data_IF_701642358813
#
_entry.id   IF_701642358813
#
_cell.length_a   1.000
_cell.length_b   1.000
_cell.length_c   1.000
_cell.angle_alpha   90.00
_cell.angle_beta   90.00
_cell.angle_gamma   90.00
#
_symmetry.space_group_name_H-M   'P 1'
#
loop_
_entity.id
_entity.type
_entity.pdbx_description
1 polymer ?
#
# COMPACT_ATOMS: atom_id res chain seq x y z
N UNK A 1 -0.96 -10.22 11.96
CA UNK A 1 -2.52 -9.89 12.35
C UNK A 1 -2.20 -8.19 12.52
N UNK A 2 -2.59 -7.09 11.58
CA UNK A 2 -2.56 -5.70 12.15
C UNK A 2 -4.16 -5.26 12.70
N UNK A 3 -4.02 -4.77 13.85
CA UNK A 3 -5.49 -3.70 14.02
C UNK A 3 -4.91 -2.89 14.75
N UNK A 4 -5.91 -1.74 14.60
CA UNK A 4 -5.84 -0.33 15.24
C UNK A 4 -7.01 0.64 15.20
N UNK A 5 -7.13 1.72 15.13
CA UNK A 5 -8.42 2.66 14.95
C UNK A 5 -9.04 2.63 13.25
N UNK A 6 -7.77 2.19 12.33
CA UNK A 6 -8.42 2.26 10.99
C UNK A 6 -9.14 0.30 10.81
N UNK A 7 -9.10 -0.04 11.55
CA UNK A 7 -9.51 -1.24 12.03
C UNK A 7 -8.84 -2.61 11.75
N UNK A 8 -9.28 -3.55 10.99
CA UNK A 8 -8.28 -4.83 11.00
C UNK A 8 -7.57 -5.09 9.49
N UNK A 9 -6.36 -5.61 9.32
CA UNK A 9 -5.73 -6.14 8.22
C UNK A 9 -4.89 -7.34 8.47
N UNK A 10 -4.30 -7.36 7.37
CA UNK A 10 -3.38 -8.48 6.97
C UNK A 10 -1.97 -7.97 6.09
N UNK A 11 -1.22 -8.48 6.36
CA UNK A 11 0.45 -7.84 6.04
C UNK A 11 0.88 -9.19 5.96
N UNK A 12 1.76 -9.59 4.70
CA UNK A 12 2.81 -10.92 4.65
C UNK A 12 4.18 -10.26 4.92
N UNK A 13 4.62 -10.69 5.79
CA UNK A 13 5.29 -10.53 6.62
C UNK A 13 7.08 -10.82 6.00
N UNK A 14 7.22 -12.42 4.91
CA UNK A 14 7.84 -13.42 4.31
C UNK A 14 9.44 -12.79 3.91
N UNK A 15 8.57 -11.25 2.91
CA UNK A 15 9.76 -10.83 2.11
C UNK A 15 10.02 -9.27 2.75
N UNK A 16 9.98 -8.87 3.58
CA UNK A 16 10.08 -7.76 4.21
C UNK A 16 10.79 -7.82 5.53
N UNK A 17 11.73 -7.01 5.26
CA UNK A 17 13.19 -6.57 5.94
C UNK A 17 12.53 -6.06 7.41
N UNK A 18 12.87 -7.01 8.59
CA UNK A 18 12.95 -6.03 9.92
C UNK A 18 12.54 -4.16 10.29
N UNK A 19 13.85 -4.05 9.37
CA UNK A 19 13.60 -2.93 9.20
C UNK A 19 12.70 -1.92 8.98
N UNK A 20 11.75 -2.61 8.09
CA UNK A 20 10.59 -1.97 7.14
C UNK A 20 9.51 -2.21 7.55
N UNK A 21 9.58 -3.27 8.49
CA UNK A 21 8.14 -3.79 9.39
C UNK A 21 7.32 -2.59 9.63
N UNK A 22 8.13 -1.28 10.43
CA UNK A 22 7.20 -0.35 10.84
C UNK A 22 8.15 0.34 10.15
N UNK A 23 6.10 1.41 9.83
CA UNK A 23 7.02 2.77 8.96
C UNK A 23 6.32 3.78 9.45
N UNK A 24 6.89 4.49 10.24
CA UNK A 24 5.89 6.10 10.45
C UNK A 24 5.83 7.11 9.10
N UNK A 25 4.73 7.52 8.62
CA UNK A 25 5.48 8.40 7.71
C UNK A 25 3.67 9.26 7.13
N UNK A 26 4.08 10.58 6.68
CA UNK A 26 2.58 11.18 6.08
C UNK A 26 1.65 10.41 5.15
N UNK A 27 0.56 10.40 5.17
CA UNK A 27 -0.41 9.36 4.38
C UNK A 27 -0.37 10.80 2.67
N UNK A 28 -0.54 9.44 1.73
CA UNK A 28 -0.90 9.91 0.60
C UNK A 28 -1.84 9.34 -0.30
N UNK A 29 -3.11 9.61 -0.23
CA UNK A 29 -4.68 9.03 -0.35
C UNK A 29 -4.60 9.02 -2.40
N UNK A 30 -4.89 8.14 -2.19
CA UNK A 30 -5.47 7.56 -3.76
C UNK A 30 -6.42 6.92 -3.99
N UNK A 31 -7.37 7.07 -5.34
CA UNK A 31 -8.75 6.52 -5.21
C UNK A 31 -8.63 5.28 -6.46
N UNK A 32 -7.72 5.15 -7.05
CA UNK A 32 -7.42 4.14 -7.65
C UNK A 32 -5.80 3.77 -8.13
N UNK A 33 -5.13 2.74 -8.40
CA UNK A 33 -3.87 2.17 -8.53
C UNK A 33 -3.76 3.09 -9.62
N UNK A 34 -4.73 3.47 -10.52
CA UNK A 34 -4.10 3.80 -11.77
C UNK A 34 -3.57 5.94 -11.31
N UNK A 35 -3.86 6.01 -10.55
CA UNK A 35 -3.36 7.47 -10.17
C UNK A 35 -1.58 7.07 -9.71
N UNK A 36 -1.72 6.10 -9.02
CA UNK A 36 -0.43 6.26 -7.70
C UNK A 36 1.35 5.89 -9.38
N UNK A 37 1.14 5.63 -10.27
CA UNK A 37 1.60 5.54 -11.25
C UNK A 37 2.27 6.94 -12.02
N UNK A 38 1.28 7.85 -12.40
CA UNK A 38 1.30 9.63 -13.06
C UNK A 38 2.33 9.91 -11.31
N UNK A 39 1.44 10.24 -10.63
CA UNK A 39 2.09 10.59 -9.24
C UNK A 39 3.84 10.17 -8.75
N UNK A 40 4.11 8.97 -8.94
CA UNK A 40 5.27 8.37 -9.06
C UNK A 40 6.12 9.24 -10.21
N UNK A 41 5.83 9.56 -11.40
CA UNK A 41 6.33 9.26 -12.57
C UNK A 41 6.85 11.22 -12.56
N UNK A 42 5.76 11.73 -11.99
CA UNK A 42 5.99 13.38 -11.45
C UNK A 42 6.60 13.64 -10.62
N UNK A 43 7.09 12.69 -9.74
CA UNK A 43 8.31 12.74 -8.42
C UNK A 43 7.24 12.85 -7.09
N UNK A 44 6.19 13.36 -7.21
CA UNK A 44 5.41 13.43 -6.17
C UNK A 44 5.16 12.62 -4.46
N UNK A 45 5.89 11.39 -4.94
CA UNK A 45 6.01 10.37 -4.00
C UNK A 45 7.90 10.04 -3.51
N UNK A 46 8.40 11.29 -3.93
CA UNK A 46 10.04 11.30 -3.77
C UNK A 46 10.17 11.35 -2.21
N UNK A 47 9.60 11.09 -1.14
CA UNK A 47 9.58 10.99 0.26
C UNK A 47 8.82 10.01 0.98
N UNK A 48 9.06 10.22 2.13
CA UNK A 48 8.52 9.00 3.14
C UNK A 48 6.84 9.31 3.12
N UNK A 49 6.10 7.76 3.16
CA UNK A 49 4.94 8.01 2.83
C UNK A 49 4.34 6.46 2.87
N UNK A 50 3.28 7.01 3.45
CA UNK A 50 2.58 5.57 3.53
C UNK A 50 1.26 6.07 2.36
N UNK A 51 1.61 5.47 1.40
CA UNK A 51 0.42 5.12 0.32
C UNK A 51 -0.84 4.54 0.35
N UNK A 52 -2.15 5.06 0.34
CA UNK A 52 -3.24 4.75 0.81
C UNK A 52 -3.85 4.40 -0.58
N UNK A 53 -4.83 3.37 -0.82
CA UNK A 53 -5.29 3.38 -1.48
C UNK A 53 -6.98 2.82 -1.58
N UNK A 54 -7.87 3.43 -1.70
CA UNK A 54 -9.10 3.31 -1.02
C UNK A 54 -10.00 2.88 -2.18
N UNK A 55 -11.25 2.58 -1.87
CA UNK A 55 -12.18 1.92 -2.54
C UNK A 55 -12.05 0.61 -3.73
N UNK A 56 -11.37 0.07 -3.37
CA UNK A 56 -10.54 -1.40 -3.87
C UNK A 56 -11.38 -2.36 -3.28
N UNK A 57 -12.55 -2.61 -1.97
CA UNK A 57 -12.61 -3.63 -1.46
C UNK A 57 -13.97 -4.25 -1.99
N UNK A 58 -14.44 -5.25 -1.44
CA UNK A 58 -15.05 -6.09 -2.14
C UNK A 58 -16.60 -5.39 -2.44
N UNK A 59 -17.38 -4.35 -1.68
CA UNK A 59 -18.21 -3.50 -2.11
C UNK A 59 -18.34 -2.63 -3.01
N UNK A 60 -16.89 -2.18 -3.16
CA UNK A 60 -16.49 -1.05 -3.77
C UNK A 60 -16.48 -1.44 -5.31
N UNK A 61 -15.96 -2.37 -5.50
CA UNK A 61 -15.62 -2.46 -6.84
C UNK A 61 -14.89 -4.38 -7.19
N UNK A 62 -15.63 -5.01 -6.22
CA UNK A 62 -15.25 -6.27 -6.84
C UNK A 62 -14.04 -7.32 -5.85
N UNK A 63 -13.38 -6.38 -5.42
CA UNK A 63 -11.64 -6.42 -5.27
C UNK A 63 -10.78 -6.69 -6.13
N UNK A 64 -10.36 -6.26 -7.18
CA UNK A 64 -9.49 -6.57 -8.05
C UNK A 64 -8.48 -6.83 -7.53
N UNK A 65 -7.10 -7.16 -8.34
CA UNK A 65 -5.63 -7.29 -7.72
C UNK A 65 -5.35 -5.77 -8.12
N UNK A 66 -4.19 -5.40 -7.43
CA UNK A 66 -3.67 -4.14 -7.54
C UNK A 66 -2.40 -4.21 -7.95
N UNK A 67 -1.95 -5.00 -9.13
CA UNK A 67 -0.66 -5.34 -9.80
C UNK A 67 0.34 -4.17 -10.03
N UNK A 68 -0.46 -2.94 -10.24
CA UNK A 68 0.62 -1.61 -10.58
C UNK A 68 1.58 -0.97 -9.84
N UNK A 69 1.17 -1.80 -8.37
CA UNK A 69 1.71 -0.81 -7.31
C UNK A 69 2.84 -1.11 -6.67
N UNK A 70 3.24 -2.29 -6.86
CA UNK A 70 4.22 -2.91 -5.85
C UNK A 70 5.45 -2.19 -6.78
N UNK A 71 5.33 -2.33 -7.90
CA UNK A 71 6.88 -1.99 -8.79
C UNK A 71 7.39 -0.42 -8.37
N UNK A 72 6.46 0.07 -8.50
CA UNK A 72 7.06 2.12 -8.03
C UNK A 72 7.45 2.27 -6.76
N UNK A 73 6.64 1.42 -5.49
CA UNK A 73 6.99 1.56 -4.54
C UNK A 73 7.91 0.74 -3.89
N UNK A 74 8.57 0.39 -4.41
CA UNK A 74 9.62 -0.82 -4.49
C UNK A 74 10.66 -0.35 -4.88
N UNK A 75 10.67 0.57 -6.10
CA UNK A 75 11.74 1.86 -6.42
C UNK A 75 12.25 2.64 -5.42
N UNK A 76 10.96 3.33 -5.04
CA UNK A 76 11.01 4.27 -3.76
C UNK A 76 11.61 3.82 -2.21
N UNK A 77 11.21 2.44 -2.16
CA UNK A 77 12.29 1.80 -1.04
C UNK A 77 13.76 1.92 -1.67
N UNK A 78 13.94 1.39 -3.00
CA UNK A 78 15.47 1.01 -2.96
C UNK A 78 16.29 2.57 -2.87
N UNK A 79 15.11 3.74 -3.11
CA UNK A 79 15.66 5.29 -2.97
C UNK A 79 16.18 5.68 -1.64
N UNK A 80 15.82 4.59 -0.40
CA UNK A 80 15.59 4.56 0.92
C UNK A 80 14.65 5.67 1.64
N UNK A 81 13.54 5.69 0.75
CA UNK A 81 12.16 6.73 1.53
C UNK A 81 11.66 5.10 2.57
N UNK A 82 10.96 5.72 3.27
CA UNK A 82 9.59 4.94 4.10
C UNK A 82 8.94 4.85 3.32
N UNK A 83 8.65 3.84 3.04
CA UNK A 83 7.23 3.12 1.75
C UNK A 83 6.18 2.44 2.39
N UNK A 84 5.35 2.23 2.52
CA UNK A 84 4.29 1.45 3.43
C UNK A 84 3.16 1.63 2.31
N UNK A 85 2.52 0.47 2.00
CA UNK A 85 0.89 0.30 1.76
C UNK A 85 -0.62 0.32 2.66
N UNK A 86 -1.12 0.96 2.20
CA UNK A 86 -2.32 0.60 3.06
C UNK A 86 -3.69 0.54 2.22
N UNK A 87 -4.69 -0.74 2.13
CA UNK A 87 -5.62 -0.71 1.00
C UNK A 87 -6.59 -1.39 1.18
N UNK A 88 -7.62 -1.35 1.11
CA UNK A 88 -9.18 -2.41 1.52
C UNK A 88 -9.24 -3.26 0.33
N UNK A 89 -8.40 -3.41 -0.13
CA UNK A 89 -8.29 -3.99 -1.57
C UNK A 89 -6.91 -5.22 -1.61
N UNK A 90 -6.87 -5.58 -2.59
CA UNK A 90 -6.00 -6.80 -2.15
C UNK A 90 -4.41 -6.59 -3.51
N UNK A 91 -3.71 -7.46 -3.27
CA UNK A 91 -2.39 -7.75 -4.32
C UNK A 91 -2.16 -9.05 -4.64
N UNK A 92 -1.72 -9.35 -6.15
CA UNK A 92 -1.21 -10.44 -6.45
C UNK A 92 -0.26 -10.88 -5.21
N UNK A 93 -0.57 -12.96 -4.78
CA UNK A 93 0.48 -13.16 -4.00
C UNK A 93 1.55 -13.11 -3.69
N UNK A 94 1.92 -12.00 -4.40
CA UNK A 94 3.53 -11.88 -3.90
C UNK A 94 3.62 -10.24 -3.31
N UNK A 95 3.36 -9.70 -2.45
CA UNK A 95 3.49 -8.73 -1.88
C UNK A 95 4.75 -8.31 -1.57
N UNK A 96 5.58 -8.84 -2.30
CA UNK A 96 6.76 -8.20 -2.18
C UNK A 96 7.91 -8.04 -1.16
N UNK A 97 8.85 -6.54 -0.80
CA UNK A 97 9.62 -6.22 -0.07
C UNK A 97 8.88 -5.08 1.18
N UNK A 98 7.75 -4.53 -0.11
CA UNK A 98 7.19 -3.77 1.09
C UNK A 98 6.01 -4.02 1.74
N UNK A 99 6.17 -3.14 2.88
CA UNK A 99 5.60 -3.26 3.88
C UNK A 99 3.95 -3.25 3.42
N UNK A 100 2.62 -4.11 3.63
CA UNK A 100 1.58 -3.71 3.13
C UNK A 100 0.61 -3.98 3.90
N UNK A 101 -0.07 -3.71 4.12
CA UNK A 101 -1.56 -3.81 5.31
C UNK A 101 -2.60 -3.96 3.84
N UNK A 102 -3.33 -5.10 3.44
CA UNK A 102 -4.07 -5.75 2.79
C UNK A 102 -5.28 -5.68 3.53
N UNK A 103 -6.49 -6.04 2.70
CA UNK A 103 -7.97 -6.43 3.05
C UNK A 103 -7.86 -5.46 4.57
N UNK A 104 -7.77 -4.26 4.23
CA UNK A 104 -7.96 -3.71 5.42
C UNK A 104 -9.92 -2.93 5.43
N UNK A 105 -10.60 -3.22 6.98
CA UNK A 105 -11.63 -3.25 7.03
C UNK A 105 -12.30 -2.67 8.54
N UNK A 106 -12.75 -1.72 8.70
CA UNK A 106 -14.12 -1.94 7.21
C UNK A 106 -13.85 -0.73 6.29
N UNK A 107 -13.89 -1.57 4.82
CA UNK A 107 -13.81 -1.06 3.45
C UNK A 107 -14.23 0.68 3.36
N UNK A 108 -14.00 1.73 2.69
CA UNK A 108 -14.06 2.36 1.86
C UNK A 108 -15.22 1.92 0.83
N UNK A 109 -16.70 2.68 0.64
CA UNK A 109 -17.80 2.43 -0.30
C UNK A 109 -17.92 3.85 -1.16
#
# INVERSE_FOLDING_TARGET
MLSGNLGRAVMKTSAVPVENQVIEAPAVVFESQHDVLPAFEAGLLDKDCVVVVRHQGPKANGMPELHKLMPPLGVLLDRRFKIALVTDGRLSGASGKVPSAIHVTPEAV
#
